data_IF_478883400656
#
_entry.id   IF_478883400656
#
_cell.length_a   1.000
_cell.length_b   1.000
_cell.length_c   1.000
_cell.angle_alpha   90.00
_cell.angle_beta   90.00
_cell.angle_gamma   90.00
#
_symmetry.space_group_name_H-M   'P 1'
#
loop_
_entity.id
_entity.type
_entity.pdbx_description
1 polymer ?
#
# COMPACT_ATOMS: atom_id res chain seq x y z
N UNK A 1 -16.95 6.75 -23.36
CA UNK A 1 -16.89 7.59 -22.42
C UNK A 1 -15.94 5.93 -20.95
N UNK A 2 -14.68 5.89 -21.31
CA UNK A 2 -14.14 4.33 -20.44
C UNK A 2 -13.80 5.78 -19.53
N UNK A 3 -14.00 5.10 -18.52
CA UNK A 3 -14.27 5.75 -16.85
C UNK A 3 -12.73 6.18 -16.35
N UNK A 4 -13.00 7.33 -15.52
CA UNK A 4 -11.56 8.50 -14.67
C UNK A 4 -11.24 7.73 -13.48
N UNK A 5 -11.71 5.92 -13.42
CA UNK A 5 -11.40 5.32 -12.38
C UNK A 5 -9.86 4.85 -11.43
N UNK A 6 -9.16 5.51 -12.74
CA UNK A 6 -7.22 4.83 -12.56
C UNK A 6 -7.17 6.45 -11.37
N UNK A 7 -7.33 7.55 -11.83
CA UNK A 7 -6.99 8.95 -10.69
C UNK A 7 -7.79 9.30 -9.80
N UNK A 8 -8.99 8.40 -9.52
CA UNK A 8 -9.58 8.33 -8.18
C UNK A 8 -8.67 6.92 -7.34
N UNK A 9 -8.28 6.32 -7.67
CA UNK A 9 -8.00 4.81 -7.28
C UNK A 9 -6.24 5.40 -6.34
N UNK A 10 -5.67 6.62 -7.36
CA UNK A 10 -4.28 6.91 -6.60
C UNK A 10 -4.58 7.78 -4.97
N UNK A 11 -5.70 8.38 -5.10
CA UNK A 11 -6.23 9.48 -3.68
C UNK A 11 -6.74 8.12 -2.47
N UNK A 12 -7.06 6.75 -3.38
CA UNK A 12 -7.57 5.93 -2.19
C UNK A 12 -5.89 5.65 -1.13
N UNK A 13 -6.29 5.20 0.46
CA UNK A 13 -5.18 4.66 1.38
C UNK A 13 -6.17 3.35 1.92
N UNK A 14 -5.13 2.31 2.31
CA UNK A 14 -5.59 1.12 2.90
C UNK A 14 -4.72 0.92 3.97
N UNK A 15 -5.33 0.89 5.01
CA UNK A 15 -5.00 0.31 6.71
C UNK A 15 -4.58 -1.00 6.32
N UNK A 16 -3.38 -0.94 6.80
CA UNK A 16 -2.49 -2.35 7.66
C UNK A 16 -3.38 -3.72 7.23
N UNK A 17 -4.12 -3.83 7.94
CA UNK A 17 -4.93 -5.51 7.95
C UNK A 17 -5.63 -4.84 6.28
N UNK A 18 -6.34 -4.16 5.65
CA UNK A 18 -6.83 -4.39 4.53
C UNK A 18 -6.01 -4.33 3.06
N UNK A 19 -4.47 -4.30 3.49
CA UNK A 19 -3.55 -4.35 2.67
C UNK A 19 -2.97 -5.73 3.02
N UNK A 20 -3.24 -6.77 4.02
CA UNK A 20 -2.78 -7.83 4.16
C UNK A 20 -3.96 -8.99 3.47
N UNK A 21 -4.73 -8.52 4.09
CA UNK A 21 -5.87 -9.00 3.17
C UNK A 21 -6.17 -9.24 1.33
N UNK A 22 -5.60 -8.25 0.78
CA UNK A 22 -5.56 -7.81 -0.01
C UNK A 22 -4.33 -8.71 -1.00
N UNK A 23 -3.39 -8.85 0.20
CA UNK A 23 -1.91 -9.53 -0.03
C UNK A 23 -1.97 -11.05 -0.18
N UNK A 24 -3.18 -11.78 0.57
CA UNK A 24 -3.72 -13.14 1.11
C UNK A 24 -2.15 -12.93 1.93
N UNK A 25 -1.89 -12.14 3.15
CA UNK A 25 -0.93 -12.52 4.04
C UNK A 25 -1.27 -12.37 5.20
N UNK A 26 -0.40 -12.19 6.39
CA UNK A 26 0.14 -11.60 7.93
C UNK A 26 0.32 -9.99 7.60
N UNK A 27 -0.53 -9.55 8.52
CA UNK A 27 0.12 -8.22 8.99
C UNK A 27 1.43 -8.20 9.69
N UNK A 28 2.03 -9.17 9.75
CA UNK A 28 3.58 -9.35 10.40
C UNK A 28 4.52 -9.12 8.90
N UNK A 29 3.33 -9.59 8.06
CA UNK A 29 4.20 -9.69 6.42
C UNK A 29 4.11 -8.37 5.86
N UNK A 30 2.87 -7.66 6.19
CA UNK A 30 3.01 -6.15 5.70
C UNK A 30 3.98 -4.91 6.57
N UNK A 31 4.34 -5.52 7.62
CA UNK A 31 5.10 -4.71 8.86
C UNK A 31 6.48 -5.24 8.02
N UNK A 32 7.13 -6.26 7.72
CA UNK A 32 8.60 -6.39 7.53
C UNK A 32 8.33 -5.74 5.44
N UNK A 33 7.28 -5.96 4.79
CA UNK A 33 7.51 -5.41 3.46
C UNK A 33 7.69 -3.61 3.78
N UNK A 34 6.93 -3.30 4.68
CA UNK A 34 7.18 -1.77 5.01
C UNK A 34 8.88 -1.37 5.45
N UNK A 35 9.53 -2.18 6.32
CA UNK A 35 10.76 -2.48 6.75
C UNK A 35 11.37 -2.66 5.63
N UNK A 36 11.66 -3.55 4.91
CA UNK A 36 12.03 -4.00 3.75
C UNK A 36 11.90 -2.42 2.65
N UNK A 37 11.37 -1.68 2.78
CA UNK A 37 11.04 -0.70 1.72
C UNK A 37 10.30 -0.83 0.50
N UNK A 38 9.82 -1.90 0.49
CA UNK A 38 8.45 -2.67 -0.58
C UNK A 38 7.40 -1.68 -0.44
N UNK A 39 6.79 -1.43 0.56
CA UNK A 39 5.67 -0.69 0.64
C UNK A 39 6.26 0.65 1.57
N UNK A 40 5.33 1.52 0.88
CA UNK A 40 5.74 3.15 1.37
C UNK A 40 4.37 3.33 2.10
N UNK A 41 4.30 3.77 3.23
CA UNK A 41 3.27 4.19 4.39
C UNK A 41 3.24 5.70 3.47
N UNK A 42 1.64 6.49 3.69
CA UNK A 42 1.76 7.53 3.79
C UNK A 42 2.57 8.79 4.69
N UNK A 43 3.10 7.74 5.84
CA UNK A 43 3.22 8.87 6.93
C UNK A 43 4.19 7.67 7.75
N UNK A 44 5.59 8.26 8.39
CA UNK A 44 6.22 7.25 9.45
C UNK A 44 5.95 6.34 9.90
N UNK A 45 6.53 5.61 10.31
CA UNK A 45 5.43 4.58 11.24
C UNK A 45 5.71 5.34 12.69
N UNK A 46 4.28 5.02 13.66
CA UNK A 46 4.67 6.16 15.19
C UNK A 46 3.97 5.33 15.85
N UNK A 47 4.19 5.05 16.95
CA UNK A 47 3.46 4.16 17.97
C UNK A 47 1.69 4.90 18.05
N UNK A 48 0.82 3.60 18.36
CA UNK A 48 -0.31 3.97 18.67
C UNK A 48 -1.12 5.04 17.15
N UNK A 49 -0.44 5.30 15.89
CA UNK A 49 -0.63 5.52 14.64
C UNK A 49 -1.27 4.36 13.89
N UNK A 50 -2.56 4.60 13.15
CA UNK A 50 -2.52 3.55 12.27
C UNK A 50 -1.79 3.90 10.92
N UNK A 51 -1.09 3.09 10.30
CA UNK A 51 -0.37 2.72 9.56
C UNK A 51 -1.32 2.61 8.11
N UNK A 52 -1.09 3.82 7.59
CA UNK A 52 -1.70 3.56 6.14
C UNK A 52 -1.09 3.95 4.80
N UNK A 53 -1.39 3.03 3.72
CA UNK A 53 -0.73 2.90 2.69
C UNK A 53 -1.30 3.40 1.22
N UNK A 54 -0.98 4.07 0.66
CA UNK A 54 -1.44 4.24 -0.59
C UNK A 54 -1.78 3.43 -1.51
N UNK A 55 -3.07 3.48 -2.30
CA UNK A 55 -3.15 2.60 -3.48
C UNK A 55 -1.91 2.35 -4.74
N UNK A 56 -1.41 3.38 -4.93
CA UNK A 56 -0.25 3.79 -5.62
C UNK A 56 0.95 3.16 -5.35
N UNK A 57 1.39 2.87 -3.74
CA UNK A 57 2.33 2.24 -3.25
C UNK A 57 2.37 0.55 -3.27
N UNK A 58 0.83 0.28 -2.81
CA UNK A 58 0.49 -1.44 -3.42
C UNK A 58 0.33 -1.61 -4.54
N UNK A 59 -0.07 -0.94 -5.67
CA UNK A 59 -0.37 -1.54 -6.65
C UNK A 59 1.63 -1.52 -7.14
N UNK A 60 2.66 -1.09 -6.64
CA UNK A 60 3.69 -0.31 -7.06
C UNK A 60 4.35 -2.14 -6.96
N UNK A 61 3.71 -2.46 -5.60
CA UNK A 61 4.63 -3.63 -5.39
C UNK A 61 3.96 -4.89 -5.98
N UNK A 62 2.34 -4.43 -5.90
CA UNK A 62 2.25 -5.70 -6.74
C UNK A 62 2.38 -5.98 -8.71
N UNK A 63 2.45 -4.93 -9.29
CA UNK A 63 2.52 -5.45 -10.50
C UNK A 63 4.48 -4.98 -10.78
N UNK A 64 4.90 -4.70 -9.77
CA UNK A 64 6.12 -4.12 -10.23
C UNK A 64 6.26 -2.35 -10.95
N UNK A 65 6.41 -1.58 -10.16
CA UNK A 65 6.68 -0.30 -10.91
C UNK A 65 8.17 -0.96 -11.33
N UNK A 66 8.73 -0.98 -12.31
CA UNK A 66 9.64 -1.08 -12.96
C UNK A 66 9.89 0.12 -13.17
N UNK A 67 10.93 0.42 -12.16
CA UNK A 67 11.57 1.94 -12.93
C UNK A 67 12.13 2.16 -14.28
N UNK A 68 11.68 2.52 -15.27
CA UNK A 68 12.30 2.75 -15.92
C UNK A 68 12.09 4.44 -16.46
#
# INVERSE_FOLDING_TARGET
MPANSSTTDDLRVFRKAEVAERLAVSEDTVDRLIAAGELRPLRPRKRGVIVQIPAASLRAYIYGASSA
#
